data_IF_553258516348
#
_entry.id   IF_553258516348
#
_cell.length_a   1.000
_cell.length_b   1.000
_cell.length_c   1.000
_cell.angle_alpha   90.00
_cell.angle_beta   90.00
_cell.angle_gamma   90.00
#
_symmetry.space_group_name_H-M   'P 1'
#
loop_
_entity.id
_entity.type
_entity.pdbx_description
1 polymer ?
#
# COMPACT_ATOMS: atom_id res chain seq x y z
N UNK A 1 28.36 -14.85 35.43
CA UNK A 1 27.26 -15.73 34.57
C UNK A 1 25.82 -14.69 34.26
N UNK A 2 25.93 -13.55 34.50
CA UNK A 2 24.45 -12.87 35.09
C UNK A 2 24.52 -12.29 33.50
N UNK A 3 25.00 -11.64 32.95
CA UNK A 3 24.86 -10.70 31.86
C UNK A 3 25.04 -11.36 30.24
N UNK A 4 24.66 -12.70 30.41
CA UNK A 4 24.62 -12.65 28.65
C UNK A 4 23.13 -13.15 28.97
N UNK A 5 22.51 -13.68 29.96
CA UNK A 5 21.17 -14.06 29.80
C UNK A 5 20.09 -13.49 29.03
N UNK A 6 20.08 -11.78 29.38
CA UNK A 6 18.69 -11.09 28.69
C UNK A 6 19.82 -11.17 26.88
N UNK A 7 20.58 -11.21 26.55
CA UNK A 7 21.28 -11.23 25.06
C UNK A 7 20.73 -12.21 24.62
N UNK A 8 20.62 -13.45 25.04
CA UNK A 8 19.76 -14.88 24.95
C UNK A 8 18.77 -14.61 24.75
N UNK A 9 17.98 -14.40 25.94
CA UNK A 9 16.74 -14.28 25.92
C UNK A 9 16.23 -13.23 24.63
N UNK A 10 16.69 -12.05 24.34
CA UNK A 10 15.99 -11.15 23.39
C UNK A 10 16.48 -12.12 21.71
N UNK A 11 17.71 -12.79 21.33
CA UNK A 11 17.51 -13.38 20.32
C UNK A 11 16.34 -14.31 20.36
N UNK A 12 15.66 -14.96 21.70
CA UNK A 12 14.15 -15.89 21.02
C UNK A 12 13.08 -15.30 21.35
N UNK A 13 13.45 -13.96 22.14
CA UNK A 13 11.98 -13.26 22.13
C UNK A 13 11.61 -12.24 20.42
N UNK A 14 10.95 -13.37 20.23
CA UNK A 14 10.11 -12.68 18.76
C UNK A 14 8.54 -12.40 19.05
N UNK A 15 8.42 -11.22 19.46
CA UNK A 15 7.04 -10.39 19.69
C UNK A 15 5.84 -11.12 18.50
N UNK A 16 5.18 -11.83 18.98
CA UNK A 16 3.98 -12.73 18.50
C UNK A 16 2.91 -11.46 18.06
N UNK A 17 2.42 -10.16 19.10
CA UNK A 17 1.63 -9.42 18.76
C UNK A 17 2.34 -8.49 18.46
N UNK A 18 1.85 -7.90 17.12
CA UNK A 18 2.52 -6.12 16.61
C UNK A 18 0.70 -5.18 17.01
N UNK A 19 1.43 -4.37 18.12
CA UNK A 19 -0.02 -3.89 18.31
C UNK A 19 0.09 -2.84 17.19
N UNK A 20 -0.80 -3.01 15.77
CA UNK A 20 -1.12 -2.62 14.90
C UNK A 20 -2.11 -2.45 14.44
N UNK A 21 -2.97 -1.73 13.89
CA UNK A 21 -4.67 -1.52 13.19
C UNK A 21 -4.44 -2.25 12.43
N UNK A 22 -3.69 -1.78 11.47
CA UNK A 22 -3.84 -2.70 9.97
C UNK A 22 -3.45 -4.17 10.22
N UNK A 23 -3.73 -4.92 9.00
CA UNK A 23 -3.18 -6.34 8.57
C UNK A 23 -1.75 -6.27 8.15
N UNK A 24 -1.08 -7.28 8.81
CA UNK A 24 0.50 -7.30 8.71
C UNK A 24 0.81 -8.54 7.88
N UNK A 25 1.24 -7.82 6.73
CA UNK A 25 1.92 -9.48 5.27
C UNK A 25 2.97 -10.11 6.47
N UNK A 26 2.89 -11.17 6.71
CA UNK A 26 4.07 -12.00 7.45
C UNK A 26 4.80 -13.10 7.02
N UNK A 27 5.83 -13.82 6.06
CA UNK A 27 7.11 -11.93 5.81
C UNK A 27 6.39 -11.33 4.93
N UNK A 28 6.63 -9.92 5.14
CA UNK A 28 6.64 -9.00 4.35
C UNK A 28 6.75 -9.57 2.09
N UNK A 29 6.14 -9.11 1.19
CA UNK A 29 5.84 -10.24 0.17
C UNK A 29 6.21 -8.83 -0.67
N UNK A 30 7.28 -9.36 -1.54
CA UNK A 30 8.05 -8.20 -2.52
C UNK A 30 6.77 -8.51 -3.53
N UNK A 31 6.45 -6.86 -3.69
CA UNK A 31 5.68 -7.02 -5.22
C UNK A 31 6.67 -6.75 -6.43
N UNK A 32 6.37 -7.80 -6.91
CA UNK A 32 7.47 -8.31 -8.64
C UNK A 32 7.30 -7.07 -9.69
N UNK A 33 8.58 -7.22 -10.52
CA UNK A 33 8.28 -5.67 -11.65
C UNK A 33 7.22 -5.94 -12.36
N UNK A 34 5.97 -5.09 -11.72
CA UNK A 34 4.60 -4.68 -12.72
C UNK A 34 5.26 -4.24 -13.81
N UNK A 35 4.67 -3.86 -14.66
CA UNK A 35 4.79 -3.03 -16.07
C UNK A 35 3.01 -2.09 -15.78
N UNK A 36 3.30 -0.69 -15.24
CA UNK A 36 1.44 -0.13 -15.43
C UNK A 36 2.19 0.74 -16.81
N UNK A 37 0.53 1.13 -17.42
CA UNK A 37 0.44 2.06 -18.27
C UNK A 37 0.35 3.30 -17.20
N UNK A 38 1.13 4.46 -17.47
CA UNK A 38 0.79 5.78 -17.08
C UNK A 38 0.64 6.68 -18.02
N UNK A 39 0.32 7.90 -17.95
CA UNK A 39 -0.39 9.02 -18.75
C UNK A 39 0.89 9.47 -19.58
N UNK A 40 2.05 8.88 -19.31
CA UNK A 40 3.47 9.43 -20.00
C UNK A 40 3.83 8.10 -20.67
N UNK A 41 3.39 7.54 -20.79
CA UNK A 41 3.47 5.59 -21.02
C UNK A 41 3.87 4.59 -19.87
N UNK A 42 4.78 3.36 -20.18
CA UNK A 42 4.97 2.37 -19.61
C UNK A 42 5.98 3.31 -18.31
N UNK A 43 5.50 2.25 -17.29
CA UNK A 43 6.30 2.68 -16.24
C UNK A 43 6.60 1.16 -14.94
N UNK A 44 7.54 1.17 -14.23
CA UNK A 44 7.81 -0.46 -14.10
C UNK A 44 7.45 0.06 -12.66
N UNK A 45 7.09 -1.07 -11.62
CA UNK A 45 6.30 -0.49 -10.18
C UNK A 45 8.18 -0.01 -9.45
N UNK A 46 9.22 -0.65 -9.94
CA UNK A 46 10.42 -0.91 -9.36
C UNK A 46 11.07 0.83 -9.20
N UNK A 47 10.56 1.77 -10.47
CA UNK A 47 10.23 2.87 -9.92
C UNK A 47 10.04 4.05 -9.47
N UNK A 48 9.24 2.70 -7.86
CA UNK A 48 8.72 3.44 -7.13
C UNK A 48 9.78 3.44 -5.82
N UNK A 49 10.41 2.30 -5.93
CA UNK A 49 11.57 1.98 -5.11
C UNK A 49 12.01 3.19 -4.41
N UNK A 50 12.67 3.23 -3.22
CA UNK A 50 13.30 4.36 -2.22
C UNK A 50 11.98 5.22 -1.55
N UNK A 51 10.61 5.38 -2.16
CA UNK A 51 9.49 6.08 -1.35
C UNK A 51 8.46 4.85 -0.65
N UNK A 52 7.85 5.40 0.08
CA UNK A 52 6.62 4.59 0.61
C UNK A 52 5.41 4.22 -0.46
N UNK A 53 4.92 4.03 -0.26
CA UNK A 53 3.92 3.68 -1.83
C UNK A 53 2.25 3.49 -0.98
N UNK A 54 1.61 3.79 -0.45
CA UNK A 54 0.46 4.13 -0.70
C UNK A 54 -0.49 3.64 -1.48
N UNK A 55 -1.26 3.28 -1.82
CA UNK A 55 -1.92 2.08 -2.63
C UNK A 55 -3.12 1.54 -2.47
N UNK A 56 -4.07 2.38 -4.11
CA UNK A 56 -5.41 1.91 -4.14
C UNK A 56 -5.08 1.23 -5.10
N UNK A 57 -6.38 0.09 -5.11
CA UNK A 57 -6.57 -1.00 -6.37
C UNK A 57 -8.02 -1.05 -6.54
N UNK A 58 -8.04 -1.05 -7.82
CA UNK A 58 -9.73 -1.26 -8.42
C UNK A 58 -9.14 -2.09 -9.63
N UNK A 59 -10.51 -3.03 -9.75
CA UNK A 59 -11.00 -4.36 -10.84
C UNK A 59 -12.10 -3.65 -11.67
N UNK A 60 -12.12 -2.86 -12.74
CA UNK A 60 -12.76 -2.78 -13.87
C UNK A 60 -13.43 -0.88 -13.08
N UNK A 61 -14.81 -1.65 -12.44
CA UNK A 61 -15.43 -0.30 -12.34
C UNK A 61 -14.97 0.49 -10.63
N UNK A 62 -14.81 1.70 -11.30
CA UNK A 62 -14.26 2.44 -9.46
C UNK A 62 -15.96 3.19 -9.18
N UNK A 63 -16.02 2.30 -8.21
CA UNK A 63 -17.52 2.78 -6.95
C UNK A 63 -16.96 3.50 -5.86
N UNK A 64 -18.15 4.07 -5.25
CA UNK A 64 -17.82 5.02 -4.20
C UNK A 64 -16.21 4.64 -3.29
N UNK A 65 -16.41 2.92 -2.69
CA UNK A 65 -15.69 2.85 -1.93
C UNK A 65 -14.32 2.41 -2.42
N UNK A 66 -14.06 2.57 -3.83
CA UNK A 66 -12.76 3.03 -4.42
C UNK A 66 -12.48 4.08 -4.63
N UNK A 67 -13.71 4.93 -4.75
CA UNK A 67 -12.69 6.52 -4.88
C UNK A 67 -12.59 6.86 -3.31
N UNK A 68 -12.92 6.54 -2.18
CA UNK A 68 -12.94 6.87 -0.74
C UNK A 68 -11.41 6.26 -0.72
N UNK A 69 -11.02 4.47 -1.26
CA UNK A 69 -10.02 4.48 -1.22
C UNK A 69 -8.70 5.35 -1.81
N UNK A 70 -8.76 5.89 -3.21
CA UNK A 70 -8.21 7.22 -3.61
C UNK A 70 -7.96 8.16 -2.54
N UNK A 71 -8.93 8.30 -2.42
CA UNK A 71 -9.11 9.89 -1.08
C UNK A 71 -8.25 9.76 0.00
N UNK A 72 -8.34 8.55 0.43
CA UNK A 72 -7.28 8.05 1.40
C UNK A 72 -5.77 7.90 1.39
N UNK A 73 -5.51 7.41 -0.05
CA UNK A 73 -4.27 7.66 -0.37
C UNK A 73 -3.43 8.89 -0.09
N UNK A 74 -4.39 9.70 -0.58
CA UNK A 74 -3.96 11.35 -0.84
C UNK A 74 -4.20 12.25 0.47
N UNK A 75 -5.12 11.63 1.10
CA UNK A 75 -5.61 12.79 2.90
C UNK A 75 -4.70 12.09 3.29
N UNK A 76 -3.79 10.54 3.77
CA UNK A 76 -3.34 10.38 4.67
C UNK A 76 -1.46 10.61 4.04
N UNK A 77 -1.41 10.62 2.99
CA UNK A 77 0.42 11.18 2.69
C UNK A 77 0.21 12.72 3.43
N UNK A 78 -1.09 13.45 3.04
CA UNK A 78 -0.60 14.80 3.23
C UNK A 78 -1.03 15.04 4.54
N UNK A 79 -1.75 14.07 6.05
CA UNK A 79 -1.52 13.84 7.22
C UNK A 79 -0.43 14.08 7.65
N UNK A 80 0.73 13.01 7.29
CA UNK A 80 2.55 12.96 7.48
C UNK A 80 3.32 13.91 7.36
N UNK A 81 2.86 15.47 7.10
CA UNK A 81 3.38 16.60 7.16
C UNK A 81 4.64 16.50 6.48
N UNK A 82 6.00 16.49 7.42
CA UNK A 82 7.30 16.31 7.04
C UNK A 82 7.52 15.61 6.13
N UNK A 83 7.14 14.37 6.63
CA UNK A 83 7.55 13.10 5.90
C UNK A 83 6.42 12.84 4.35
N UNK A 84 5.71 13.61 4.83
CA UNK A 84 4.70 13.45 2.88
C UNK A 84 5.68 13.48 1.94
N UNK A 85 6.98 13.72 1.65
CA UNK A 85 7.68 13.87 0.20
C UNK A 85 8.41 12.06 0.25
N UNK A 86 8.36 11.47 1.85
CA UNK A 86 8.77 10.49 1.06
C UNK A 86 7.42 8.78 0.85
N UNK A 87 6.67 9.45 0.97
CA UNK A 87 5.20 8.84 0.09
C UNK A 87 4.98 9.22 -0.88
N UNK A 88 4.48 8.38 -1.80
CA UNK A 88 3.90 8.22 -3.29
C UNK A 88 2.37 7.78 -2.81
N UNK A 89 0.79 8.72 -3.48
CA UNK A 89 -0.08 8.17 -3.50
C UNK A 89 -0.06 7.37 -5.05
N UNK A 90 -0.57 6.58 -4.99
CA UNK A 90 -0.48 5.04 -6.24
C UNK A 90 -2.05 4.72 -6.60
N UNK A 91 -2.64 4.82 -7.33
CA UNK A 91 -3.89 4.12 -7.75
C UNK A 91 -3.64 3.19 -8.92
N UNK A 92 -3.68 1.75 -8.41
CA UNK A 92 -3.95 1.13 -10.04
C UNK A 92 -5.18 0.19 -9.78
N UNK A 93 -5.48 0.01 -11.78
CA UNK A 93 -6.64 0.01 -11.97
C UNK A 93 -6.84 -0.95 -13.34
N UNK A 94 -7.78 -2.08 -13.52
CA UNK A 94 -7.43 -2.98 -14.88
C UNK A 94 -8.83 -2.23 -15.49
N UNK A 95 -9.02 -2.33 -16.91
CA UNK A 95 -10.29 -2.10 -17.85
C UNK A 95 -11.29 -0.67 -17.54
N UNK A 96 -10.62 0.55 -16.31
CA UNK A 96 -11.48 1.69 -16.45
C UNK A 96 -11.05 2.28 -18.24
N UNK A 97 -12.58 2.73 -18.47
CA UNK A 97 -12.56 3.85 -19.23
C UNK A 97 -11.26 4.68 -19.08
N UNK A 98 -10.35 5.07 -20.20
CA UNK A 98 -9.66 6.14 -19.52
C UNK A 98 -9.98 7.97 -19.43
N UNK A 99 -10.84 7.98 -20.31
CA UNK A 99 -12.00 9.43 -19.75
C UNK A 99 -11.80 9.08 -18.13
N UNK A 100 -12.55 8.10 -17.61
CA UNK A 100 -12.61 7.86 -16.51
C UNK A 100 -11.37 8.05 -14.82
N UNK A 101 -10.22 7.46 -15.78
CA UNK A 101 -8.73 7.37 -14.84
C UNK A 101 -8.74 8.64 -15.32
N UNK A 102 -8.87 9.32 -16.38
CA UNK A 102 -8.16 10.81 -16.27
C UNK A 102 -8.78 11.82 -15.53
N UNK A 103 -10.42 11.76 -15.12
CA UNK A 103 -10.86 12.23 -14.97
C UNK A 103 -10.40 12.45 -13.02
N UNK A 104 -10.27 11.01 -12.49
CA UNK A 104 -9.43 10.31 -11.11
C UNK A 104 -8.17 11.21 -11.02
N UNK A 105 -7.24 11.26 -11.90
CA UNK A 105 -6.25 11.64 -12.00
C UNK A 105 -6.29 13.26 -11.65
N UNK A 106 -7.05 13.91 -12.20
CA UNK A 106 -7.63 15.65 -12.14
C UNK A 106 -8.00 15.48 -10.88
N UNK A 107 -8.74 14.62 -10.68
CA UNK A 107 -9.45 15.30 -9.44
C UNK A 107 -8.45 14.67 -7.96
N UNK A 108 -7.86 13.74 -7.92
CA UNK A 108 -7.24 13.51 -6.58
C UNK A 108 -5.63 13.97 -6.78
N UNK A 109 -5.58 14.64 -7.60
CA UNK A 109 -3.87 14.93 -7.45
C UNK A 109 -3.46 15.42 -6.09
N UNK A 110 -2.36 14.98 -5.97
CA UNK A 110 -1.14 14.13 -6.72
C UNK A 110 -1.23 12.62 -6.40
N UNK A 111 -2.11 12.03 -6.70
CA UNK A 111 -2.64 10.70 -6.85
C UNK A 111 -1.89 10.56 -8.39
N UNK A 112 -1.20 9.66 -8.22
CA UNK A 112 -0.68 8.50 -9.50
C UNK A 112 -1.39 7.86 -10.02
N UNK A 113 -2.07 7.83 -11.32
CA UNK A 113 -3.20 7.24 -11.87
C UNK A 113 -2.19 5.80 -12.85
N UNK A 114 -2.59 4.77 -12.59
CA UNK A 114 -1.74 3.59 -13.52
C UNK A 114 -2.65 2.40 -13.79
N UNK A 115 -2.68 2.29 -15.69
CA UNK A 115 -3.34 0.76 -15.72
C UNK A 115 -2.28 -0.03 -15.55
N UNK A 116 -2.84 -1.42 -15.56
CA UNK A 116 -2.17 -3.00 -15.21
C UNK A 116 -3.10 -3.36 -16.25
N UNK A 117 -2.91 -4.28 -17.48
CA UNK A 117 -3.24 -5.54 -18.12
C UNK A 117 -3.32 -6.88 -17.06
N UNK A 118 -4.75 -7.30 -17.91
CA UNK A 118 -5.21 -7.97 -16.71
C UNK A 118 -4.35 -9.32 -16.48
N UNK A 119 -3.34 -9.34 -17.12
CA UNK A 119 -2.78 -11.05 -16.96
C UNK A 119 -2.01 -10.43 -15.84
N UNK A 120 -1.43 -9.10 -16.04
CA UNK A 120 -0.53 -8.36 -14.82
C UNK A 120 -1.08 -8.53 -13.74
N UNK A 121 -2.50 -8.19 -13.58
CA UNK A 121 -3.03 -7.42 -12.49
C UNK A 121 -3.54 -9.20 -11.78
N UNK A 122 -3.83 -9.83 -12.17
CA UNK A 122 -3.60 -11.93 -11.93
C UNK A 122 -2.70 -11.84 -10.68
N UNK A 123 -1.72 -11.14 -11.01
CA UNK A 123 -0.76 -11.97 -10.57
C UNK A 123 -0.39 -11.37 -8.87
N UNK A 124 -0.87 -9.67 -9.44
CA UNK A 124 -1.16 -8.92 -8.28
C UNK A 124 -1.98 -9.63 -7.11
N UNK A 125 -2.92 -9.69 -7.78
CA UNK A 125 -4.29 -10.61 -6.77
C UNK A 125 -3.36 -11.24 -5.75
N UNK A 126 -3.06 -12.57 -6.43
CA UNK A 126 -2.19 -13.35 -5.35
C UNK A 126 -1.19 -12.46 -4.54
N UNK A 127 -0.55 -11.60 -4.76
CA UNK A 127 0.71 -10.93 -4.05
C UNK A 127 -0.21 -9.74 -2.93
N UNK A 128 -1.27 -9.45 -3.16
CA UNK A 128 -2.57 -8.56 -2.33
C UNK A 128 -3.37 -9.71 -1.27
N UNK A 129 -3.47 -10.82 -1.87
CA UNK A 129 -3.95 -12.14 -1.19
C UNK A 129 -3.75 -11.63 0.74
N UNK A 130 -5.38 -11.78 1.06
CA UNK A 130 -4.92 -12.15 2.71
C UNK A 130 -5.50 -13.45 2.87
N UNK A 131 -4.91 -14.20 3.71
CA UNK A 131 -5.23 -15.24 4.23
C UNK A 131 -6.51 -15.43 4.85
N UNK A 132 -7.58 -16.14 4.72
CA UNK A 132 -8.96 -16.25 5.10
C UNK A 132 -9.86 -15.16 4.79
N UNK A 133 -9.37 -14.27 3.83
CA UNK A 133 -10.44 -13.14 3.57
C UNK A 133 -10.89 -13.88 2.19
N UNK A 134 -12.13 -13.50 1.86
CA UNK A 134 -13.25 -13.28 0.45
C UNK A 134 -12.23 -12.59 -0.48
N UNK A 135 -12.14 -13.27 -1.64
CA UNK A 135 -11.37 -12.49 -2.48
C UNK A 135 -11.35 -11.25 -2.97
N UNK A 136 -13.20 -10.44 -2.86
CA UNK A 136 -13.80 -9.41 -3.35
C UNK A 136 -13.21 -8.54 -2.32
N UNK A 137 -12.86 -8.76 -1.07
CA UNK A 137 -11.89 -8.21 0.29
C UNK A 137 -11.20 -7.70 -0.05
N UNK A 138 -10.45 -7.96 -1.48
CA UNK A 138 -8.74 -8.22 -1.72
C UNK A 138 -8.95 -6.08 -2.44
N UNK A 139 -9.98 -5.73 -2.89
CA UNK A 139 -10.23 -4.66 -4.15
C UNK A 139 -10.28 -3.28 -3.51
N UNK A 140 -11.27 -3.63 -2.52
CA UNK A 140 -11.36 -2.24 -1.48
C UNK A 140 -10.68 -1.61 -0.35
N UNK A 141 -9.20 -2.74 -0.66
CA UNK A 141 -8.38 -1.93 0.59
C UNK A 141 -7.42 -1.42 0.57
N UNK A 142 -7.04 -0.06 1.35
CA UNK A 142 -5.58 0.16 1.22
C UNK A 142 -4.03 -0.92 1.59
N UNK A 143 -3.41 -0.36 0.79
CA UNK A 143 -2.09 -0.93 1.08
C UNK A 143 -1.07 -0.09 0.91
N UNK A 144 -0.25 -0.50 1.83
CA UNK A 144 0.93 0.24 2.03
C UNK A 144 2.13 -0.72 1.69
N UNK A 145 3.14 -0.26 0.76
CA UNK A 145 4.47 -0.87 0.01
C UNK A 145 5.56 0.15 0.96
N UNK A 146 6.91 -1.14 1.29
CA UNK A 146 8.29 0.02 1.54
C UNK A 146 9.20 0.20 0.65
N UNK A 147 9.77 1.06 1.00
CA UNK A 147 10.77 1.54 0.39
C UNK A 147 11.56 0.72 -0.48
N UNK A 148 11.90 -0.77 0.31
CA UNK A 148 12.52 -1.52 -0.95
C UNK A 148 11.35 -2.59 -1.52
N UNK A 149 9.96 -2.05 -1.73
CA UNK A 149 9.21 -2.88 -2.64
C UNK A 149 8.91 -3.91 -2.25
N UNK A 150 8.24 -4.02 -0.99
CA UNK A 150 7.71 -5.14 0.07
C UNK A 150 5.84 -4.56 0.16
N UNK A 151 5.01 -5.21 0.27
CA UNK A 151 3.99 -5.12 0.18
C UNK A 151 3.57 -5.58 2.07
N UNK A 152 3.51 -4.72 2.92
CA UNK A 152 3.89 -4.98 4.35
C UNK A 152 2.84 -4.85 5.38
N UNK A 153 1.17 -3.97 4.65
CA UNK A 153 0.20 -3.76 5.43
C UNK A 153 -0.65 -3.79 4.14
N UNK A 154 -1.86 -3.86 5.18
CA UNK A 154 -3.18 -3.44 4.64
C UNK A 154 -3.65 -3.24 5.85
N UNK A 155 -5.35 -2.18 5.05
CA UNK A 155 -6.48 -1.82 5.78
C UNK A 155 -7.76 -1.90 5.07
N UNK A 156 -8.54 -2.38 6.01
CA UNK A 156 -10.08 -2.99 5.04
C UNK A 156 -10.80 -1.51 5.03
N UNK A 157 -11.71 -0.97 3.61
CA UNK A 157 -12.23 0.15 3.57
C UNK A 157 -12.95 0.75 4.43
N UNK A 158 -13.67 -0.36 5.68
CA UNK A 158 -14.14 0.98 6.84
C UNK A 158 -13.13 1.55 7.63
N UNK A 159 -11.72 1.30 7.39
CA UNK A 159 -10.63 1.87 9.00
C UNK A 159 -10.75 3.18 9.10
N UNK A 160 -10.85 3.38 10.14
CA UNK A 160 -10.17 4.67 10.54
C UNK A 160 -9.45 5.24 10.23
N UNK A 161 -9.38 6.37 9.40
CA UNK A 161 -8.03 7.35 9.03
C UNK A 161 -6.92 7.92 9.88
N UNK A 162 -7.75 8.25 11.27
CA UNK A 162 -6.75 8.30 12.75
C UNK A 162 -5.85 7.31 12.89
N UNK A 163 -6.59 6.18 13.28
CA UNK A 163 -5.96 4.83 13.75
C UNK A 163 -4.60 5.06 12.59
N UNK A 164 -5.06 4.65 11.54
CA UNK A 164 -4.06 4.55 10.37
C UNK A 164 -2.82 5.04 10.17
N UNK A 165 -3.43 6.52 10.31
CA UNK A 165 -2.20 7.93 10.47
C UNK A 165 -1.16 7.01 11.67
N UNK A 166 -1.92 6.94 13.06
CA UNK A 166 -0.94 6.57 14.21
C UNK A 166 0.20 5.15 13.55
N UNK A 167 -0.31 4.40 13.13
CA UNK A 167 0.58 3.19 12.36
C UNK A 167 1.55 3.78 11.57
N UNK A 168 1.22 4.29 10.07
CA UNK A 168 1.73 4.85 9.65
C UNK A 168 2.99 5.99 10.31
N UNK A 169 2.83 6.68 11.09
CA UNK A 169 3.24 7.67 11.45
C UNK A 169 4.81 6.57 12.54
N UNK A 170 4.63 5.37 13.02
CA UNK A 170 5.53 4.35 13.39
C UNK A 170 5.91 3.77 12.91
N UNK A 171 5.50 3.54 11.54
CA UNK A 171 6.21 3.14 10.06
C UNK A 171 7.43 3.81 9.62
N UNK A 172 7.53 5.13 9.74
CA UNK A 172 7.80 6.03 9.12
C UNK A 172 8.81 6.49 10.02
N UNK A 173 8.47 6.46 11.16
CA UNK A 173 9.60 7.00 12.31
C UNK A 173 10.69 5.57 12.49
N UNK A 174 10.11 4.55 12.36
CA UNK A 174 11.11 3.13 12.63
C UNK A 174 12.04 3.18 11.16
N UNK A 175 11.81 3.64 9.99
CA UNK A 175 12.64 3.95 8.96
C UNK A 175 13.16 5.01 8.50
N UNK A 176 14.28 4.38 8.87
CA UNK A 176 14.87 6.19 8.71
C UNK A 176 16.10 5.99 7.22
N UNK A 177 15.21 5.73 6.37
CA UNK A 177 15.00 5.98 4.64
C UNK A 177 14.85 7.13 4.26
#
# INVERSE_FOLDING_TARGET
MVFAAPIVAAFFYKPTKFNNYGDIYQPARPVANLQMQGANGPVELDSLRHQWVFLAVADGVCNADCEGNILKTRQLRFMQNNDMSRIRSVFIHTNLAPDLAADLAAKYTPVEVYAVEADAYKKWTEILEIPDAPTEAQYDRFYIIDPAGNLMMSYPPSADPNLMKKDIKRLLKASQI
#
